data_IF_547346902598
#
_entry.id   IF_547346902598
#
_cell.length_a   1.000
_cell.length_b   1.000
_cell.length_c   1.000
_cell.angle_alpha   90.00
_cell.angle_beta   90.00
_cell.angle_gamma   90.00
#
_symmetry.space_group_name_H-M   'P 1'
#
loop_
_entity.id
_entity.type
_entity.pdbx_description
1 polymer ?
#
# COMPACT_ATOMS: atom_id res chain seq x y z
N UNK A 1 -20.79 12.00 -1.06
CA UNK A 1 -20.17 11.37 -0.65
C UNK A 1 -19.52 10.39 -2.01
N UNK A 2 -19.92 9.41 -2.83
CA UNK A 2 -20.02 8.86 -3.95
C UNK A 2 -19.12 9.44 -4.95
N UNK A 3 -18.91 11.06 -5.19
CA UNK A 3 -18.42 11.66 -6.23
C UNK A 3 -17.28 11.82 -6.50
N UNK A 4 -16.61 11.88 -4.64
CA UNK A 4 -15.29 12.03 -4.46
C UNK A 4 -14.34 10.71 -4.79
N UNK A 5 -15.07 9.62 -5.15
CA UNK A 5 -14.14 8.28 -5.10
C UNK A 5 -14.29 8.09 -6.67
N UNK A 6 -14.96 8.54 -7.41
CA UNK A 6 -14.89 8.68 -8.90
C UNK A 6 -13.79 9.40 -8.97
N UNK A 7 -13.76 10.79 -8.94
CA UNK A 7 -12.46 11.50 -9.50
C UNK A 7 -11.10 10.86 -9.31
N UNK A 8 -11.28 10.36 -8.29
CA UNK A 8 -9.91 9.60 -7.39
C UNK A 8 -9.49 8.15 -8.57
N UNK A 9 -10.68 7.63 -9.19
CA UNK A 9 -10.41 6.68 -10.12
C UNK A 9 -10.11 7.06 -11.15
N UNK A 10 -10.62 8.49 -11.37
CA UNK A 10 -10.68 8.65 -13.16
C UNK A 10 -9.07 9.40 -13.14
N UNK A 11 -8.47 9.92 -11.81
CA UNK A 11 -6.99 10.45 -11.62
C UNK A 11 -6.07 9.36 -11.79
N UNK A 12 -6.52 8.01 -11.29
CA UNK A 12 -5.39 6.53 -11.52
C UNK A 12 -5.39 6.39 -13.14
N UNK A 13 -6.76 6.53 -14.07
CA UNK A 13 -6.62 5.87 -15.31
C UNK A 13 -5.48 6.83 -15.76
N UNK A 14 -5.66 8.17 -15.62
CA UNK A 14 -4.82 9.15 -16.42
C UNK A 14 -3.31 8.80 -16.46
N UNK A 15 -3.03 8.76 -15.03
CA UNK A 15 -1.49 8.46 -14.77
C UNK A 15 -0.66 7.29 -15.18
N UNK A 16 -1.68 6.32 -15.73
CA UNK A 16 -1.24 5.20 -16.73
C UNK A 16 -0.92 5.22 -17.66
N UNK A 17 -1.68 5.88 -18.77
CA UNK A 17 -1.18 6.20 -20.19
C UNK A 17 0.04 6.78 -20.09
N UNK A 18 0.64 7.67 -19.64
CA UNK A 18 1.36 9.41 -20.01
C UNK A 18 2.94 8.67 -19.77
N UNK A 19 3.31 7.70 -19.19
CA UNK A 19 4.50 6.37 -19.51
C UNK A 19 4.83 5.60 -20.66
N UNK A 20 5.57 6.60 -22.13
CA UNK A 20 5.35 6.17 -23.01
C UNK A 20 6.01 6.70 -23.95
N UNK A 21 7.35 8.07 -23.87
CA UNK A 21 8.33 8.32 -24.99
C UNK A 21 9.52 8.26 -24.34
N UNK A 22 10.45 8.20 -24.50
CA UNK A 22 12.19 8.53 -24.83
C UNK A 22 13.00 8.16 -24.39
N UNK A 23 13.94 6.88 -24.93
CA UNK A 23 15.21 6.89 -24.58
C UNK A 23 16.55 7.79 -25.00
N UNK A 24 17.42 7.58 -24.48
CA UNK A 24 19.02 7.54 -24.68
C UNK A 24 20.12 8.39 -24.05
N UNK A 25 21.07 7.97 -23.27
CA UNK A 25 22.64 8.21 -23.16
C UNK A 25 23.27 8.93 -22.27
N UNK A 26 24.41 8.08 -21.48
CA UNK A 26 25.48 8.08 -20.85
C UNK A 26 25.46 7.90 -19.18
N UNK A 27 26.01 7.09 -18.52
CA UNK A 27 26.49 6.19 -17.41
C UNK A 27 26.21 7.14 -15.72
N UNK A 28 26.31 8.54 -15.92
CA UNK A 28 26.26 9.32 -15.02
C UNK A 28 25.11 9.83 -15.24
N UNK A 29 24.43 9.90 -16.22
CA UNK A 29 22.62 10.96 -16.04
C UNK A 29 22.33 10.14 -15.91
N UNK A 30 21.96 8.53 -16.29
CA UNK A 30 21.58 7.28 -15.81
C UNK A 30 21.08 7.39 -14.55
N UNK A 31 22.37 7.14 -13.31
CA UNK A 31 22.07 7.31 -11.98
C UNK A 31 21.15 8.73 -11.16
N UNK A 32 21.55 9.54 -12.04
CA UNK A 32 20.81 10.66 -11.68
C UNK A 32 19.16 10.36 -11.74
N UNK A 33 19.09 10.08 -13.02
CA UNK A 33 17.71 10.02 -13.54
C UNK A 33 16.85 8.58 -13.03
N UNK A 34 17.58 7.89 -12.79
CA UNK A 34 17.05 6.56 -11.80
C UNK A 34 16.81 6.89 -10.32
N UNK A 35 17.45 7.94 -9.72
CA UNK A 35 17.28 8.03 -8.58
C UNK A 35 16.01 9.03 -8.28
N UNK A 36 15.47 9.89 -9.40
CA UNK A 36 14.59 10.92 -9.33
C UNK A 36 13.09 9.74 -9.96
N UNK A 37 13.29 8.84 -10.72
CA UNK A 37 12.89 8.03 -11.16
C UNK A 37 11.82 7.19 -9.92
N UNK A 38 12.77 6.34 -9.15
CA UNK A 38 12.35 6.06 -7.90
C UNK A 38 11.76 6.84 -6.83
N UNK A 39 12.67 8.03 -6.94
CA UNK A 39 11.74 9.03 -5.95
C UNK A 39 10.47 9.36 -6.34
N UNK A 40 10.54 9.65 -7.62
CA UNK A 40 8.60 10.19 -7.98
C UNK A 40 7.58 8.64 -7.56
N UNK A 41 8.10 7.54 -8.28
CA UNK A 41 7.79 6.26 -7.88
C UNK A 41 7.10 6.13 -6.15
N UNK A 42 8.27 6.40 -5.40
CA UNK A 42 7.75 6.10 -4.18
C UNK A 42 6.94 7.34 -3.53
N UNK A 43 6.86 8.71 -3.79
CA UNK A 43 6.04 9.75 -3.76
C UNK A 43 4.70 9.46 -4.42
N UNK A 44 4.69 8.59 -5.44
CA UNK A 44 2.79 8.21 -6.04
C UNK A 44 2.59 7.03 -4.82
N UNK A 45 3.24 6.06 -4.17
CA UNK A 45 2.53 5.05 -3.04
C UNK A 45 2.67 5.94 -2.07
N UNK A 46 2.81 6.74 -1.91
CA UNK A 46 2.81 7.70 -0.70
C UNK A 46 1.54 8.31 -0.32
N UNK A 47 1.52 9.11 -1.60
CA UNK A 47 0.39 9.53 -2.04
C UNK A 47 -0.80 8.88 -1.70
N UNK A 48 -0.65 7.70 -2.75
CA UNK A 48 -1.82 6.71 -2.55
C UNK A 48 -1.72 6.11 -1.15
N UNK A 49 -1.05 5.69 -0.34
CA UNK A 49 -1.36 5.30 1.20
C UNK A 49 -1.99 6.15 1.66
N UNK A 50 -1.30 7.49 1.55
CA UNK A 50 -1.91 8.57 2.14
C UNK A 50 -3.67 8.84 1.90
N UNK A 51 -3.94 8.62 0.81
CA UNK A 51 -5.41 8.93 0.16
C UNK A 51 -6.20 7.74 0.76
N UNK A 52 -5.74 7.05 0.81
CA UNK A 52 -6.37 5.45 1.74
C UNK A 52 -6.49 5.66 3.85
N UNK A 53 -5.60 6.70 3.80
CA UNK A 53 -5.83 7.43 5.51
C UNK A 53 -4.55 6.86 5.69
N UNK A 54 -3.68 6.11 5.49
CA UNK A 54 -2.16 5.69 6.76
C UNK A 54 -1.25 7.00 6.46
N UNK A 55 -1.39 7.93 6.77
CA UNK A 55 -0.56 9.19 7.42
C UNK A 55 0.54 9.00 7.39
N UNK A 56 1.14 7.65 8.27
CA UNK A 56 2.34 7.93 8.65
C UNK A 56 3.47 7.17 7.44
N UNK A 57 2.97 7.26 6.34
CA UNK A 57 4.09 7.27 5.19
C UNK A 57 4.41 8.86 4.84
N UNK A 58 3.83 9.83 5.21
CA UNK A 58 4.15 11.36 5.59
C UNK A 58 5.47 11.81 6.47
N UNK A 59 5.68 10.68 7.16
CA UNK A 59 6.18 11.31 8.47
C UNK A 59 8.08 11.25 7.80
N UNK A 60 8.48 12.66 8.07
CA UNK A 60 10.34 12.71 7.65
C UNK A 60 10.66 12.16 8.02
N UNK A 61 11.69 11.55 7.92
CA UNK A 61 12.85 10.71 8.54
C UNK A 61 12.56 9.07 8.32
N UNK A 62 11.06 9.12 7.94
CA UNK A 62 11.13 7.17 7.86
C UNK A 62 11.94 6.80 6.91
N UNK A 63 12.25 5.50 6.58
CA UNK A 63 12.72 5.15 5.69
C UNK A 63 12.04 4.77 4.11
N UNK A 64 11.87 5.04 3.42
CA UNK A 64 11.29 4.63 1.82
C UNK A 64 10.44 2.59 2.18
N UNK A 65 11.00 2.15 3.17
CA UNK A 65 10.89 0.69 3.05
C UNK A 65 9.73 0.36 4.19
N UNK A 66 10.24 1.48 5.54
CA UNK A 66 9.04 1.32 6.29
C UNK A 66 7.73 2.03 6.11
N UNK A 67 7.88 3.08 5.34
CA UNK A 67 6.38 3.61 4.45
C UNK A 67 5.72 2.78 3.66
N UNK A 68 6.59 1.95 2.82
CA UNK A 68 6.00 1.24 1.90
C UNK A 68 5.32 -0.30 2.62
N UNK A 69 6.28 -0.71 3.92
CA UNK A 69 5.87 -2.04 4.43
C UNK A 69 4.79 -1.75 5.27
N UNK A 70 4.84 -0.66 5.91
CA UNK A 70 3.91 -0.35 7.19
C UNK A 70 2.36 0.12 6.28
N UNK A 71 2.55 0.76 5.30
CA UNK A 71 1.24 0.84 4.51
C UNK A 71 1.21 -0.62 3.93
N UNK A 72 1.56 -1.39 3.33
CA UNK A 72 1.35 -2.66 2.98
C UNK A 72 0.46 -3.42 4.40
N UNK A 73 0.90 -3.38 5.62
CA UNK A 73 0.50 -4.03 6.49
C UNK A 73 -0.56 -3.29 6.81
N UNK A 74 -1.07 -2.52 6.95
CA UNK A 74 -2.22 -1.34 7.32
C UNK A 74 -3.10 -1.89 6.25
N UNK A 75 -2.79 -2.12 5.05
CA UNK A 75 -4.23 -3.09 4.10
C UNK A 75 -4.37 -4.42 4.43
N UNK A 76 -3.42 -4.61 4.64
CA UNK A 76 -3.59 -6.70 5.06
C UNK A 76 -4.15 -6.76 6.49
N UNK A 77 -4.01 -5.69 7.54
CA UNK A 77 -4.75 -5.60 8.82
C UNK A 77 -6.33 -5.48 8.19
N UNK A 78 -6.78 -4.67 7.29
CA UNK A 78 -7.95 -4.18 7.09
C UNK A 78 -8.82 -5.50 6.30
N UNK A 79 -7.97 -6.29 5.77
CA UNK A 79 -8.37 -7.53 5.10
C UNK A 79 -8.75 -8.66 5.98
N UNK A 80 -8.74 -8.10 7.39
CA UNK A 80 -8.71 -9.06 8.50
C UNK A 80 -7.53 -10.69 8.63
N UNK A 81 -6.06 -10.26 8.09
CA UNK A 81 -4.87 -11.08 7.87
C UNK A 81 -4.39 -10.01 9.31
N UNK A 82 -3.95 -11.35 10.25
CA UNK A 82 -3.45 -10.94 11.33
C UNK A 82 -2.35 -11.43 10.61
N UNK A 83 -1.06 -10.10 10.15
CA UNK A 83 0.33 -10.68 10.03
C UNK A 83 0.62 -10.35 11.83
N UNK A 84 1.30 -11.32 12.51
CA UNK A 84 1.75 -11.81 13.67
C UNK A 84 3.24 -10.79 13.66
N UNK A 85 2.75 -9.42 13.41
CA UNK A 85 3.70 -8.25 13.93
C UNK A 85 3.39 -7.12 14.87
N UNK A 86 3.58 -7.92 16.22
CA UNK A 86 4.26 -7.17 17.24
C UNK A 86 6.14 -6.56 17.08
N UNK A 87 6.32 -6.83 15.65
CA UNK A 87 7.37 -6.32 15.35
C UNK A 87 7.19 -5.00 14.40
N UNK A 88 6.15 -4.51 14.09
CA UNK A 88 5.63 -3.32 12.92
C UNK A 88 6.18 -1.80 13.65
N UNK A 89 7.03 -1.90 14.53
CA UNK A 89 7.72 -0.74 15.71
C UNK A 89 8.35 -0.60 15.85
N UNK A 90 9.52 -1.14 14.99
CA UNK A 90 11.26 -1.10 15.60
C UNK A 90 11.58 0.43 14.53
N UNK A 91 11.79 1.07 14.41
CA UNK A 91 12.35 1.95 14.01
C UNK A 91 13.68 1.69 13.62
N UNK A 92 14.25 1.31 12.86
CA UNK A 92 15.88 0.59 12.03
C UNK A 92 15.76 -0.40 12.41
N UNK A 93 14.52 -1.29 11.72
CA UNK A 93 14.45 -2.72 11.97
C UNK A 93 15.92 -3.21 11.13
N UNK A 94 16.39 -4.23 11.61
CA UNK A 94 17.98 -5.18 11.18
C UNK A 94 17.60 -5.16 9.60
N UNK A 95 18.62 -5.64 8.96
CA UNK A 95 18.71 -6.49 7.60
C UNK A 95 17.56 -7.70 7.66
N UNK A 96 17.93 -8.90 9.04
CA UNK A 96 17.35 -9.93 8.98
C UNK A 96 15.84 -9.81 9.34
N UNK A 97 15.28 -8.56 10.15
CA UNK A 97 13.85 -8.01 10.12
C UNK A 97 13.30 -7.87 9.42
N UNK A 98 13.94 -6.94 8.48
CA UNK A 98 13.30 -6.22 7.00
C UNK A 98 12.54 -7.61 6.10
N UNK A 99 13.89 -8.44 5.31
CA UNK A 99 13.63 -10.00 4.83
C UNK A 99 12.84 -10.53 5.45
N UNK A 100 12.22 -11.28 6.86
CA UNK A 100 11.86 -11.74 7.38
C UNK A 100 10.20 -10.90 7.34
N UNK A 101 10.02 -9.67 7.67
CA UNK A 101 8.76 -9.08 7.47
C UNK A 101 8.71 -9.23 5.55
N UNK A 102 9.10 -8.57 4.76
CA UNK A 102 9.10 -8.97 3.43
C UNK A 102 8.82 -10.27 2.65
N UNK A 103 9.30 -11.64 3.89
CA UNK A 103 8.75 -12.65 3.61
C UNK A 103 7.07 -12.89 4.01
N UNK A 104 7.06 -12.81 4.99
CA UNK A 104 5.71 -12.75 5.53
C UNK A 104 4.30 -12.21 4.90
N UNK A 105 4.57 -11.06 4.52
CA UNK A 105 3.89 -10.26 3.03
C UNK A 105 3.87 -10.59 2.36
N UNK A 106 5.03 -11.53 1.33
CA UNK A 106 4.58 -12.52 0.10
C UNK A 106 3.61 -13.24 0.71
N UNK A 107 3.91 -13.94 1.79
CA UNK A 107 3.42 -15.00 1.74
C UNK A 107 1.57 -14.80 2.39
N UNK A 108 1.83 -14.32 2.65
CA UNK A 108 0.11 -13.45 2.93
C UNK A 108 -0.68 -13.09 1.54
N UNK A 109 -0.06 -12.68 0.53
CA UNK A 109 -0.89 -12.19 -0.78
C UNK A 109 -1.63 -12.91 -1.36
N UNK A 110 -0.81 -14.49 -1.57
CA UNK A 110 -2.10 -15.51 -2.04
C UNK A 110 -3.23 -15.64 -1.00
N UNK A 111 -3.29 -15.36 -0.07
CA UNK A 111 -4.47 -15.51 1.13
C UNK A 111 -5.67 -14.41 0.47
N UNK A 112 -5.28 -13.45 0.10
CA UNK A 112 -6.17 -12.08 0.02
C UNK A 112 -6.39 -11.86 -1.29
N UNK A 113 -5.85 -13.12 -2.15
CA UNK A 113 -6.35 -13.17 -3.40
C UNK A 113 -5.77 -12.36 -4.80
N UNK A 114 -4.55 -12.13 -4.54
CA UNK A 114 -3.38 -10.40 -5.17
C UNK A 114 -3.50 -11.47 -6.67
N UNK A 115 -3.62 -10.64 -7.66
CA UNK A 115 -2.88 -11.05 -8.41
C UNK A 115 -1.69 -10.88 -9.69
N UNK A 116 -1.02 -9.97 -8.48
CA UNK A 116 -0.13 -9.11 -8.61
C UNK A 116 1.02 -10.57 -7.92
N UNK A 117 2.21 -10.83 -8.57
CA UNK A 117 3.40 -11.43 -7.74
C UNK A 117 4.56 -11.17 -7.79
N UNK A 118 5.40 -10.35 -6.06
CA UNK A 118 6.04 -9.80 -5.53
C UNK A 118 6.85 -11.13 -4.62
N UNK A 119 8.48 -11.10 -5.10
CA UNK A 119 9.42 -11.79 -4.29
C UNK A 119 9.81 -10.86 -2.90
N UNK A 120 10.33 -11.42 -1.88
CA UNK A 120 10.66 -10.23 -0.65
C UNK A 120 11.84 -9.79 -1.05
N UNK A 121 13.00 -9.93 -2.31
CA UNK A 121 13.85 -9.51 -1.95
C UNK A 121 13.47 -8.13 -2.86
N UNK A 122 12.27 -8.21 -4.03
CA UNK A 122 11.92 -6.66 -4.59
C UNK A 122 11.19 -6.26 -3.62
N UNK A 123 10.50 -6.30 -2.38
CA UNK A 123 9.73 -5.21 -1.16
C UNK A 123 11.35 -4.75 -0.62
N UNK A 124 12.55 -5.48 -0.35
CA UNK A 124 13.50 -5.20 0.45
C UNK A 124 14.37 -4.31 -0.41
N UNK A 125 14.60 -4.68 -1.29
CA UNK A 125 15.46 -3.58 -2.43
C UNK A 125 14.59 -2.72 -2.69
N UNK A 126 13.43 -2.32 -2.30
CA UNK A 126 12.62 -1.10 -2.81
C UNK A 126 12.65 -1.27 -4.65
N UNK A 127 12.09 -2.60 -4.86
CA UNK A 127 11.73 -2.76 -6.76
C UNK A 127 10.18 -2.13 -6.29
N UNK A 128 10.16 -0.57 -6.68
CA UNK A 128 8.92 0.48 -6.68
C UNK A 128 8.07 -0.01 -7.18
N UNK A 129 8.37 -0.32 -8.73
CA UNK A 129 8.16 -0.70 -10.40
C UNK A 129 6.77 -1.86 -10.10
N UNK A 130 7.49 -3.38 -9.30
CA UNK A 130 6.57 -4.18 -8.88
C UNK A 130 5.89 -4.23 -7.57
N UNK A 131 6.49 -3.55 -6.83
CA UNK A 131 5.28 -3.28 -5.10
C UNK A 131 4.27 -1.74 -5.71
N UNK A 132 4.41 -1.12 -6.68
CA UNK A 132 3.40 -0.31 -6.94
C UNK A 132 2.22 -0.96 -7.31
N UNK A 133 2.06 -2.07 -8.04
CA UNK A 133 0.68 -2.53 -8.76
C UNK A 133 0.08 -3.16 -7.37
N UNK A 134 1.23 -3.89 -6.39
CA UNK A 134 0.59 -4.80 -5.52
C UNK A 134 0.24 -3.29 -4.56
N UNK A 135 0.63 -2.51 -4.64
CA UNK A 135 -0.05 -1.66 -3.36
C UNK A 135 -1.66 -0.52 -4.24
N UNK A 136 -1.48 -0.45 -5.12
CA UNK A 136 -2.80 0.06 -6.01
C UNK A 136 -3.76 -1.21 -5.21
N UNK A 137 -3.48 -2.34 -5.65
CA UNK A 137 -4.63 -3.54 -5.62
C UNK A 137 -4.95 -3.46 -3.83
N UNK A 138 -3.70 -3.34 -3.20
CA UNK A 138 -3.93 -3.85 -1.79
C UNK A 138 -5.20 -2.09 -1.26
N UNK A 139 -4.82 -1.57 -1.35
CA UNK A 139 -5.07 0.00 -1.43
C UNK A 139 -6.96 0.14 -1.45
N UNK A 140 -7.18 -0.49 -3.03
CA UNK A 140 -8.27 -0.85 -3.46
C UNK A 140 -9.09 -1.60 -2.26
N UNK A 141 -8.01 -2.88 -1.97
CA UNK A 141 -8.57 -4.37 -1.67
C UNK A 141 -9.39 -4.09 0.01
N UNK A 142 -8.50 -3.06 0.47
CA UNK A 142 -8.48 -2.49 2.12
C UNK A 142 -9.72 -1.58 1.92
N UNK A 143 -9.79 -0.77 0.88
CA UNK A 143 -11.11 0.28 1.11
C UNK A 143 -12.14 -0.28 0.97
N UNK A 144 -12.50 -1.01 0.24
CA UNK A 144 -13.70 -2.19 -0.09
C UNK A 144 -14.22 -2.82 0.86
N UNK A 145 -13.13 -3.34 1.57
CA UNK A 145 -13.17 -4.53 3.29
C UNK A 145 -13.72 -3.27 4.28
N UNK A 146 -13.29 -1.72 4.48
CA UNK A 146 -13.36 -0.83 5.42
C UNK A 146 -15.19 -0.76 5.18
N UNK A 147 -15.37 -0.40 3.77
CA UNK A 147 -16.45 -0.08 3.54
C UNK A 147 -17.62 -1.61 4.39
N UNK A 148 -17.26 -2.07 3.67
CA UNK A 148 -18.46 -3.61 3.97
C UNK A 148 -18.35 -3.76 5.75
N UNK A 149 -17.00 -3.52 6.09
CA UNK A 149 -16.81 -3.49 7.41
C UNK A 149 -18.21 -2.36 8.12
N UNK A 150 -17.55 -1.42 7.99
CA UNK A 150 -18.46 -0.44 8.28
C UNK A 150 -20.13 -0.41 7.91
N UNK A 151 -20.49 -0.85 6.64
CA UNK A 151 -21.82 -0.89 6.99
C UNK A 151 -22.26 -2.30 7.73
N UNK A 152 -21.87 -3.30 7.91
CA UNK A 152 -21.77 -4.63 8.75
C UNK A 152 -22.07 -3.66 9.93
N UNK A 153 -21.11 -3.36 10.41
CA UNK A 153 -21.13 -3.03 11.90
C UNK A 153 -22.46 -1.59 12.19
N UNK A 154 -23.04 -1.12 11.55
CA UNK A 154 -24.03 0.31 11.15
C UNK A 154 -25.49 -0.78 11.06
N UNK A 155 -25.36 -2.02 10.56
CA UNK A 155 -26.55 -3.09 10.02
C UNK A 155 -26.45 -3.38 11.74
N UNK A 156 -25.51 -3.99 12.38
CA UNK A 156 -25.47 -4.75 13.23
C UNK A 156 -26.01 -3.70 14.47
N UNK A 157 -25.40 -2.50 14.61
CA UNK A 157 -25.81 -1.70 15.54
C UNK A 157 -27.51 -1.17 15.78
N UNK A 158 -28.13 -1.09 14.63
CA UNK A 158 -29.68 -0.61 14.14
C UNK A 158 -30.32 -2.07 14.88
N UNK A 159 -29.44 -3.07 14.29
CA UNK A 159 -30.47 -4.01 14.86
C UNK A 159 -30.41 -4.49 16.43
N UNK A 160 -29.30 -4.41 17.10
CA UNK A 160 -29.13 -4.36 18.60
C UNK A 160 -30.00 -2.93 19.30
N UNK A 161 -29.70 -1.99 18.82
CA UNK A 161 -30.96 -1.04 19.23
C UNK A 161 -32.35 -1.45 19.28
N UNK A 162 -33.07 -1.83 18.48
CA UNK A 162 -34.42 -1.91 18.02
C UNK A 162 -34.20 -3.21 18.59
N UNK A 163 -33.94 -4.02 19.28
CA UNK A 163 -34.39 -5.11 20.17
C UNK A 163 -34.49 -4.71 21.38
N UNK A 164 -33.93 -3.32 21.87
CA UNK A 164 -33.97 -2.90 23.31
C UNK A 164 -34.74 -1.72 23.55
N UNK A 165 -36.05 -1.62 22.30
CA UNK A 165 -36.85 -0.33 22.28
C UNK A 165 -38.18 -1.22 22.83
N UNK A 166 -38.59 -1.23 24.04
CA UNK A 166 -40.56 -2.21 24.60
C UNK A 166 -41.20 -1.61 24.34
#
# INVERSE_FOLDING_TARGET
>A
MAQVNQELLQRFQRASVAVSSAASGAPVHSAVLQDEEQSRKLQEIVDLLVAAGYFRARIKGLSPFDKVVGGLSWCLEALSVDLDVDLLFQENATIGQQIALSEKIVAVLPRVQCPHRIEPHQVQGLDLEHVFPVVQWLVKASMEAREQNCAQMRNYALLQFRKEVP
#
